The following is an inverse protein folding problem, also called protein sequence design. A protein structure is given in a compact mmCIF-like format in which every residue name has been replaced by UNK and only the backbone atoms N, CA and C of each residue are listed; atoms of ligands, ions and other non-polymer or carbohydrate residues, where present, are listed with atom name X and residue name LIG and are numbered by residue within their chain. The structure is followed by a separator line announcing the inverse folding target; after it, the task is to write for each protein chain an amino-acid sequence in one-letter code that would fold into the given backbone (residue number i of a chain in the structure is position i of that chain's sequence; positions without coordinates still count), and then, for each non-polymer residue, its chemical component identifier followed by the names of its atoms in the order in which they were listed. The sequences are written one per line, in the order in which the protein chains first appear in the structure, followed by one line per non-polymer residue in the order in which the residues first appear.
data_IF_894198673463
#
_entry.id   IF_894198673463
#
_cell.length_a   1.000
_cell.length_b   1.000
_cell.length_c   1.000
_cell.angle_alpha   90.00
_cell.angle_beta   90.00
_cell.angle_gamma   90.00
#
_symmetry.space_group_name_H-M   'P 1'
#
loop_
_entity.id
_entity.type
_entity.pdbx_description
1 polymer ?
#
# COMPACT_ATOMS: atom_id res chain seq x y z
N UNK A 1 12.70 7.25 0.17
CA UNK A 1 12.92 7.28 -1.02
C UNK A 1 14.21 7.17 -1.39
N UNK A 2 14.74 6.29 -2.01
CA UNK A 2 15.96 5.77 -2.17
C UNK A 2 17.13 6.21 -3.74
N UNK A 3 17.69 7.32 -4.00
CA UNK A 3 17.77 7.77 -4.85
C UNK A 3 18.80 6.85 -6.23
N UNK A 4 19.37 6.18 -5.32
CA UNK A 4 21.06 5.12 -5.82
C UNK A 4 20.20 3.93 -7.07
N UNK A 5 18.99 3.45 -6.03
CA UNK A 5 18.03 2.85 -6.71
C UNK A 5 17.36 2.88 -7.76
N UNK A 6 16.89 4.48 -7.74
CA UNK A 6 16.08 5.41 -8.51
C UNK A 6 16.74 5.31 -10.12
N UNK A 7 17.78 5.74 -9.71
CA UNK A 7 18.63 5.69 -11.26
C UNK A 7 19.61 4.94 -11.81
N UNK A 8 19.94 3.30 -10.90
CA UNK A 8 19.88 2.39 -11.15
C UNK A 8 18.73 1.87 -12.13
N UNK A 9 17.52 1.84 -11.86
CA UNK A 9 16.28 1.76 -12.39
C UNK A 9 16.34 2.30 -13.84
N UNK A 10 16.23 3.67 -13.48
CA UNK A 10 16.52 4.32 -15.42
C UNK A 10 17.54 3.64 -15.92
N UNK A 11 18.95 3.35 -15.81
CA UNK A 11 19.69 2.28 -16.41
C UNK A 11 19.20 1.39 -16.90
N UNK A 12 19.03 1.07 -15.98
CA UNK A 12 18.24 -0.72 -16.23
C UNK A 12 16.85 -0.85 -17.12
N UNK A 13 16.23 0.11 -16.59
CA UNK A 13 14.61 0.17 -17.70
C UNK A 13 14.91 1.69 -18.35
N UNK A 14 14.91 1.74 -19.23
CA UNK A 14 14.86 3.44 -19.74
C UNK A 14 13.26 3.54 -20.43
N UNK A 15 12.50 2.52 -19.98
CA UNK A 15 11.21 2.94 -20.47
C UNK A 15 10.33 2.47 -19.02
N UNK A 16 10.65 3.08 -18.03
CA UNK A 16 10.37 3.02 -16.43
C UNK A 16 9.36 4.24 -16.38
N UNK A 17 8.42 4.38 -15.82
CA UNK A 17 7.27 5.37 -15.45
C UNK A 17 7.39 5.56 -14.03
N UNK A 18 7.82 6.30 -13.26
CA UNK A 18 7.00 6.68 -11.76
C UNK A 18 6.44 7.46 -11.91
N UNK A 19 5.18 7.04 -11.02
CA UNK A 19 3.94 7.77 -9.90
C UNK A 19 4.64 7.96 -8.99
N UNK A 20 4.11 9.00 -8.75
CA UNK A 20 4.83 9.79 -7.62
C UNK A 20 3.59 10.91 -6.73
N UNK A 21 3.60 10.96 -5.45
CA UNK A 21 2.31 11.94 -5.18
C UNK A 21 2.68 13.43 -4.90
N UNK A 22 2.09 14.52 -5.06
CA UNK A 22 1.85 15.59 -5.40
C UNK A 22 3.60 16.23 -4.53
N UNK A 23 3.85 17.13 -5.47
CA UNK A 23 5.27 17.93 -5.37
C UNK A 23 6.97 17.12 -5.08
N UNK A 24 6.70 15.58 -5.61
CA UNK A 24 7.60 14.82 -6.03
C UNK A 24 8.39 15.26 -7.22
N UNK A 25 7.54 15.60 -7.97
CA UNK A 25 8.35 15.18 -9.79
C UNK A 25 10.00 16.51 -9.52
N UNK A 26 9.62 17.25 -9.43
CA UNK A 26 10.87 18.65 -9.42
C UNK A 26 11.71 17.93 -8.66
N UNK A 27 11.45 17.24 -7.53
CA UNK A 27 12.99 16.39 -7.31
C UNK A 27 13.73 15.48 -7.96
N UNK A 28 12.33 14.24 -8.45
CA UNK A 28 12.79 13.87 -9.46
C UNK A 28 13.75 13.82 -10.21
N UNK A 29 12.95 15.27 -11.30
CA UNK A 29 13.65 16.21 -12.21
C UNK A 29 15.17 16.72 -12.08
N UNK A 30 15.58 17.62 -10.79
CA UNK A 30 16.46 18.13 -10.44
C UNK A 30 17.76 16.78 -10.26
N UNK A 31 17.13 15.56 -9.74
CA UNK A 31 18.11 14.46 -9.66
C UNK A 31 18.23 13.37 -11.27
N UNK A 32 17.87 14.32 -12.00
CA UNK A 32 17.63 13.53 -13.42
C UNK A 32 17.20 12.36 -14.07
N UNK A 33 16.33 13.13 -13.56
CA UNK A 33 14.84 11.69 -14.49
C UNK A 33 14.18 12.48 -15.32
N UNK A 34 14.47 12.17 -16.56
CA UNK A 34 13.15 12.79 -17.35
C UNK A 34 11.93 13.30 -17.30
N UNK A 35 10.82 14.21 -17.40
CA UNK A 35 10.00 14.60 -17.28
C UNK A 35 8.67 13.89 -17.66
N UNK A 36 8.96 13.37 -18.80
CA UNK A 36 8.50 12.61 -19.73
C UNK A 36 8.13 10.79 -18.85
N UNK A 37 9.08 10.46 -17.82
CA UNK A 37 8.65 9.38 -17.24
C UNK A 37 8.29 9.52 -16.19
N UNK A 38 8.00 10.51 -15.17
CA UNK A 38 7.47 11.19 -14.25
C UNK A 38 5.86 11.64 -14.24
N UNK A 39 4.69 10.85 -13.59
CA UNK A 39 3.58 11.38 -13.61
C UNK A 39 3.23 11.35 -12.37
N UNK A 40 2.89 13.07 -12.10
CA UNK A 40 2.61 13.65 -10.07
C UNK A 40 1.35 13.32 -10.30
N UNK A 41 0.64 12.87 -9.25
CA UNK A 41 -0.69 12.75 -8.01
C UNK A 41 -1.34 13.20 -7.20
N UNK A 42 -2.27 13.66 -7.11
CA UNK A 42 -2.77 14.44 -6.05
C UNK A 42 -3.94 12.97 -5.63
N UNK A 43 -4.03 13.37 -4.32
CA UNK A 43 -5.34 12.01 -3.57
C UNK A 43 -6.46 11.85 -4.61
N UNK A 44 -6.82 10.79 -4.92
CA UNK A 44 -7.88 10.79 -5.41
C UNK A 44 -7.45 10.64 -7.30
N UNK A 45 -6.83 10.78 -7.60
CA UNK A 45 -6.32 11.22 -8.67
C UNK A 45 -5.70 9.49 -9.39
N UNK A 46 -5.91 9.05 -10.29
CA UNK A 46 -5.36 7.99 -11.23
C UNK A 46 -4.77 8.41 -12.46
N UNK A 47 -4.10 7.08 -13.12
CA UNK A 47 -3.66 6.85 -14.16
C UNK A 47 -3.66 5.49 -14.91
N UNK A 48 -4.60 5.93 -16.26
CA UNK A 48 -4.74 4.42 -16.69
C UNK A 48 -2.98 3.66 -17.33
N UNK A 49 -2.92 2.74 -17.20
CA UNK A 49 -1.52 1.65 -18.25
C UNK A 49 -2.35 0.91 -18.96
N UNK A 50 -1.76 0.89 -19.63
CA UNK A 50 -2.27 -0.28 -21.20
C UNK A 50 -1.36 0.00 -22.53
N UNK A 51 -1.15 -1.13 -23.30
CA UNK A 51 -0.76 -1.20 -24.68
C UNK A 51 -1.45 0.04 -25.23
N UNK A 52 -0.57 0.94 -25.90
CA UNK A 52 -0.95 1.77 -26.69
C UNK A 52 -0.90 2.97 -25.95
N UNK A 53 -1.51 3.15 -24.64
CA UNK A 53 -1.71 4.35 -24.00
C UNK A 53 -0.24 4.72 -23.25
N UNK A 54 0.83 4.41 -23.28
CA UNK A 54 2.08 4.85 -22.74
C UNK A 54 2.87 5.10 -24.34
N UNK A 55 2.20 5.88 -25.05
CA UNK A 55 2.74 6.52 -26.03
C UNK A 55 2.63 8.26 -25.97
N UNK A 56 3.24 8.51 -25.26
CA UNK A 56 3.08 9.94 -25.08
C UNK A 56 3.42 10.85 -26.38
N UNK A 57 2.81 10.04 -27.91
CA UNK A 57 2.81 10.32 -28.64
C UNK A 57 1.56 10.56 -29.71
N UNK A 58 0.62 11.57 -29.72
CA UNK A 58 -0.40 11.34 -30.45
C UNK A 58 -0.56 11.12 -31.62
N UNK A 59 0.79 10.99 -32.70
CA UNK A 59 0.66 10.93 -33.83
C UNK A 59 0.97 9.49 -34.23
N UNK A 60 1.19 8.37 -32.86
CA UNK A 60 1.41 7.13 -33.32
C UNK A 60 0.47 5.65 -33.66
N UNK A 61 -0.88 6.59 -33.45
CA UNK A 61 -1.84 5.79 -33.70
C UNK A 61 -2.20 5.65 -35.14
N UNK A 62 -2.06 4.58 -35.65
CA UNK A 62 -2.08 4.02 -36.95
C UNK A 62 -3.39 4.06 -37.02
N UNK A 63 -4.22 5.06 -38.19
CA UNK A 63 -5.71 4.91 -38.20
C UNK A 63 -5.91 3.69 -38.85
N UNK A 64 -6.82 2.19 -38.36
CA UNK A 64 -7.38 1.28 -38.82
C UNK A 64 -7.28 -0.21 -38.47
N UNK A 65 -6.45 -0.15 -37.25
CA UNK A 65 -6.28 -1.63 -36.16
C UNK A 65 -6.66 -1.13 -35.02
N UNK A 66 -7.72 0.05 -34.60
CA UNK A 66 -8.20 0.10 -33.61
C UNK A 66 -9.23 -0.64 -32.81
N UNK A 67 -9.80 -1.65 -33.62
CA UNK A 67 -10.97 -2.40 -33.27
C UNK A 67 -11.14 -4.01 -32.81
N UNK A 68 -9.52 -4.51 -32.59
CA UNK A 68 -9.86 -5.84 -32.55
C UNK A 68 -8.69 -6.47 -31.79
N UNK A 69 -7.86 -5.41 -30.89
CA UNK A 69 -6.67 -5.54 -29.98
C UNK A 69 -6.70 -4.54 -28.92
N UNK A 70 -7.27 -4.09 -28.74
CA UNK A 70 -7.47 -2.75 -27.56
C UNK A 70 -8.15 -3.82 -26.66
N UNK A 71 -9.09 -4.69 -27.04
CA UNK A 71 -10.37 -4.86 -26.24
C UNK A 71 -10.12 -6.09 -25.31
N UNK A 72 -8.81 -7.18 -25.68
CA UNK A 72 -8.56 -8.64 -24.75
C UNK A 72 -7.02 -7.70 -24.01
N UNK A 73 -6.38 -6.68 -23.71
CA UNK A 73 -5.01 -6.30 -23.02
C UNK A 73 -5.87 -5.81 -21.63
N UNK A 74 -5.00 -6.54 -20.65
CA UNK A 74 -5.82 -5.86 -19.55
C UNK A 74 -5.39 -4.42 -19.25
N UNK A 75 -5.96 -3.75 -18.83
CA UNK A 75 -6.18 -1.94 -18.33
C UNK A 75 -5.80 -2.12 -17.15
N UNK A 76 -4.57 -1.75 -16.65
CA UNK A 76 -4.17 -1.68 -15.13
C UNK A 76 -4.22 -0.06 -14.91
N UNK A 77 -5.17 0.54 -13.68
CA UNK A 77 -5.30 1.55 -13.16
C UNK A 77 -4.84 1.77 -11.84
N UNK A 78 -4.08 2.87 -11.96
CA UNK A 78 -3.29 2.97 -10.62
C UNK A 78 -3.92 4.47 -9.68
N UNK A 79 -4.19 4.22 -8.82
CA UNK A 79 -4.59 5.56 -7.82
C UNK A 79 -4.36 5.80 -6.72
N UNK A 80 -3.66 7.38 -6.73
CA UNK A 80 -3.40 7.93 -5.87
C UNK A 80 -4.14 8.00 -4.45
N UNK A 81 -4.03 7.67 -3.32
CA UNK A 81 -4.96 7.60 -2.10
C UNK A 81 -4.84 8.20 -0.87
N UNK A 82 -5.15 8.60 0.10
CA UNK A 82 -4.54 9.28 1.02
C UNK A 82 -4.08 8.23 2.38
N UNK A 83 -2.97 8.67 3.00
CA UNK A 83 -2.61 8.45 4.25
C UNK A 83 -2.33 9.06 5.52
N UNK A 84 -2.76 8.51 6.51
CA UNK A 84 -1.83 9.44 7.89
C UNK A 84 -0.50 9.66 7.77
N UNK A 85 -0.14 10.47 7.73
CA UNK A 85 1.71 10.97 7.83
C UNK A 85 1.92 11.99 7.13
N UNK A 86 3.10 12.34 7.16
CA UNK A 86 3.91 13.51 6.87
C UNK A 86 5.45 13.13 5.94
N UNK A 87 6.05 14.33 5.47
CA UNK A 87 6.86 14.43 4.37
C UNK A 87 7.89 15.56 5.29
N UNK A 88 8.98 14.86 4.47
CA UNK A 88 10.63 15.44 4.58
C UNK A 88 11.43 14.94 4.08
N UNK A 89 12.60 15.76 3.37
CA UNK A 89 13.57 15.02 3.25
C UNK A 89 15.28 15.82 3.79
N UNK A 90 14.67 17.28 4.22
CA UNK A 90 15.70 17.87 5.10
C UNK A 90 15.10 18.47 6.57
N UNK A 91 15.77 19.70 7.27
CA UNK A 91 15.06 20.34 8.16
C UNK A 91 13.74 21.40 7.21
N UNK A 92 13.85 21.53 6.47
CA UNK A 92 13.38 22.85 5.94
C UNK A 92 12.22 22.64 5.41
N UNK A 93 11.88 21.36 4.13
CA UNK A 93 11.00 20.85 3.82
C UNK A 93 9.87 19.78 4.34
N UNK A 94 9.19 20.30 5.71
CA UNK A 94 8.69 19.37 6.67
C UNK A 94 7.37 20.02 5.89
N UNK A 95 6.70 18.50 5.57
CA UNK A 95 5.59 18.51 4.65
C UNK A 95 5.02 19.71 3.49
N UNK A 96 6.70 19.28 2.91
CA UNK A 96 6.69 19.78 1.21
C UNK A 96 5.72 18.99 0.29
N UNK A 97 5.94 17.86 0.48
CA UNK A 97 5.23 16.74 -0.58
C UNK A 97 4.02 16.19 -0.21
N UNK A 98 3.30 15.73 -1.00
CA UNK A 98 2.37 14.72 -0.23
C UNK A 98 2.79 13.50 0.10
N UNK A 99 2.25 12.64 0.76
CA UNK A 99 2.15 11.56 0.92
C UNK A 99 1.22 10.33 0.93
N UNK A 100 1.08 9.47 0.48
CA UNK A 100 -0.03 8.34 -0.20
C UNK A 100 -0.27 7.24 0.39
N UNK A 101 -1.09 6.26 -0.18
CA UNK A 101 -0.85 4.77 -0.16
C UNK A 101 -1.32 4.98 -2.34
N UNK A 102 -1.10 3.44 -2.48
CA UNK A 102 -1.18 3.10 -4.10
C UNK A 102 -2.50 2.02 -4.13
N UNK A 103 -3.51 2.49 -4.53
CA UNK A 103 -4.33 1.11 -5.12
C UNK A 103 -3.91 0.93 -6.39
N UNK A 104 -4.45 -0.45 -7.26
CA UNK A 104 -3.27 -0.52 -8.38
C UNK A 104 -4.79 -1.87 -8.98
N UNK A 105 -5.48 -1.36 -9.85
CA UNK A 105 -6.72 -2.13 -10.08
C UNK A 105 -6.45 -2.58 -11.32
N UNK A 106 -6.55 -4.38 -11.60
CA UNK A 106 -5.97 -4.72 -13.31
C UNK A 106 -7.44 -5.23 -13.49
N UNK A 107 -7.84 -4.79 -14.83
CA UNK A 107 -9.02 -5.29 -15.46
C UNK A 107 -9.12 -6.32 -16.69
N UNK A 108 -9.43 -7.09 -16.49
CA UNK A 108 -9.85 -8.01 -17.41
C UNK A 108 -11.10 -8.53 -18.36
N UNK A 109 -11.22 -8.84 -19.65
CA UNK A 109 -12.30 -9.60 -20.15
C UNK A 109 -12.76 -8.05 -20.85
N UNK A 110 -14.35 -8.43 -21.89
CA UNK A 110 -14.66 -7.71 -22.41
C UNK A 110 -16.14 -6.60 -21.09
N UNK A 111 -16.29 -5.73 -21.73
CA UNK A 111 -17.18 -4.99 -20.51
C UNK A 111 -18.32 -5.45 -20.14
N UNK A 112 -18.99 -6.69 -20.53
CA UNK A 112 -19.92 -7.87 -19.85
C UNK A 112 -19.50 -8.86 -19.34
N UNK A 113 -18.13 -8.54 -18.93
CA UNK A 113 -17.58 -9.71 -17.95
C UNK A 113 -15.96 -9.31 -17.54
N UNK A 114 -16.05 -8.15 -17.50
CA UNK A 114 -15.25 -7.67 -16.54
C UNK A 114 -14.54 -8.22 -15.45
N UNK A 115 -13.33 -9.15 -14.65
CA UNK A 115 -13.22 -9.53 -13.86
C UNK A 115 -11.95 -8.12 -13.29
N UNK A 116 -12.13 -7.64 -12.08
CA UNK A 116 -11.03 -7.27 -11.37
C UNK A 116 -10.13 -7.31 -10.49
N UNK A 117 -8.68 -7.48 -9.85
CA UNK A 117 -7.96 -7.53 -9.25
C UNK A 117 -7.70 -6.12 -8.86
N UNK A 118 -7.88 -6.14 -7.00
CA UNK A 118 -7.35 -5.07 -6.44
C UNK A 118 -6.16 -5.30 -5.61
N UNK A 119 -4.90 -4.68 -5.64
CA UNK A 119 -4.18 -4.77 -4.64
C UNK A 119 -3.94 -3.21 -4.38
N UNK A 120 -3.93 -2.95 -2.86
CA UNK A 120 -3.19 -1.74 -1.71
C UNK A 120 -2.18 -1.88 -1.36
N UNK A 121 -1.11 -0.77 -1.51
CA UNK A 121 0.02 -0.55 -0.91
C UNK A 121 -0.28 0.61 -0.36
N UNK A 122 -0.54 0.36 1.51
CA UNK A 122 -1.28 1.33 2.60
C UNK A 122 0.02 2.66 2.58
N UNK A 123 0.84 2.31 2.16
CA UNK A 123 1.74 3.66 2.32
C UNK A 123 2.39 3.20 3.93
N UNK A 124 3.40 4.28 4.00
CA UNK A 124 3.54 4.67 5.98
C UNK A 124 2.66 5.25 6.02
N UNK A 125 1.85 5.10 7.27
CA UNK A 125 0.54 5.92 7.80
C UNK A 125 0.47 5.30 9.44
N UNK A 126 -0.10 6.07 10.29
CA UNK A 126 -1.06 6.44 11.20
C UNK A 126 -2.20 5.76 11.05
N UNK A 127 -2.84 5.22 12.07
CA UNK A 127 -4.38 5.42 12.29
C UNK A 127 -5.29 5.84 13.05
N UNK A 128 -4.15 6.65 13.97
CA UNK A 128 -5.34 7.51 15.01
C UNK A 128 -4.61 8.53 15.15
N UNK A 129 -5.06 9.91 15.62
CA UNK A 129 -4.89 11.15 15.89
C UNK A 129 -3.53 11.24 16.81
N UNK A 130 -4.28 10.71 18.65
CA UNK A 130 -3.48 10.54 19.53
C UNK A 130 -3.92 8.91 20.26
N UNK A 131 -3.20 8.58 21.38
CA UNK A 131 -3.90 7.50 21.99
C UNK A 131 -5.00 7.49 22.30
N UNK A 132 -6.10 6.68 21.83
CA UNK A 132 -6.92 6.54 22.51
C UNK A 132 -8.25 6.99 21.55
N UNK A 133 -7.66 7.90 20.47
CA UNK A 133 -8.14 9.14 19.61
C UNK A 133 -8.99 8.74 18.50
N UNK A 134 -9.70 9.25 17.81
CA UNK A 134 -10.34 9.39 16.65
C UNK A 134 -9.73 8.62 15.54
N UNK A 135 -10.27 7.62 14.79
CA UNK A 135 -9.50 6.80 13.78
C UNK A 135 -9.70 7.42 12.21
N UNK A 136 -9.10 7.61 11.67
CA UNK A 136 -8.31 7.84 10.44
C UNK A 136 -9.71 7.13 9.60
N UNK A 137 -10.79 8.33 9.41
CA UNK A 137 -11.76 7.40 8.51
C UNK A 137 -11.45 7.09 6.93
N UNK A 138 -10.23 7.57 6.53
CA UNK A 138 -9.87 7.16 5.28
C UNK A 138 -10.21 5.40 4.78
N UNK A 139 -9.96 4.89 5.59
CA UNK A 139 -9.42 3.24 5.30
C UNK A 139 -10.78 2.65 4.86
N UNK A 140 -11.92 3.46 5.92
CA UNK A 140 -13.38 2.98 5.71
C UNK A 140 -13.92 3.30 3.91
N UNK A 141 -13.32 4.41 3.42
CA UNK A 141 -13.69 5.13 2.56
C UNK A 141 -12.86 4.49 1.26
N UNK A 142 -11.64 4.36 1.53
CA UNK A 142 -10.95 3.38 0.31
C UNK A 142 -11.47 1.59 0.12
N UNK A 143 -11.89 1.25 1.78
CA UNK A 143 -12.21 -0.18 1.39
C UNK A 143 -13.85 -0.34 0.50
N UNK A 144 -14.77 1.22 1.07
CA UNK A 144 -15.80 1.17 0.37
C UNK A 144 -15.55 1.18 -1.20
N UNK A 145 -14.78 2.16 -1.72
CA UNK A 145 -14.54 2.53 -2.86
C UNK A 145 -13.72 1.44 -4.00
N UNK A 146 -13.04 0.55 -3.13
CA UNK A 146 -11.88 -0.07 -3.72
C UNK A 146 -12.50 -1.63 -3.68
N UNK A 147 -13.57 -2.20 -2.68
CA UNK A 147 -13.85 -3.54 -2.49
C UNK A 147 -14.30 -4.14 -4.00
N UNK A 148 -13.80 -5.59 -3.67
CA UNK A 148 -13.07 -6.65 -3.21
C UNK A 148 -11.87 -5.91 -3.18
N UNK A 149 -11.10 -5.90 -2.62
CA UNK A 149 -9.38 -5.46 -1.91
C UNK A 149 -9.07 -6.98 -2.03
N UNK A 150 -7.97 -7.53 -2.96
CA UNK A 150 -7.80 -8.67 -2.70
C UNK A 150 -6.55 -9.00 -1.47
N UNK A 151 -5.89 -8.03 -2.01
CA UNK A 151 -4.14 -8.38 -0.99
C UNK A 151 -4.41 -6.31 -0.67
N UNK A 152 -3.79 -6.39 0.53
CA UNK A 152 -3.53 -5.03 1.44
C UNK A 152 -2.40 -5.23 2.10
N UNK A 153 -1.09 -4.06 1.57
CA UNK A 153 -0.09 -4.53 2.28
C UNK A 153 -0.01 -3.56 3.35
N UNK A 154 0.55 -3.67 4.23
CA UNK A 154 -0.01 -2.92 5.69
C UNK A 154 1.44 -2.55 6.33
N UNK A 155 1.67 -1.19 7.14
CA UNK A 155 3.02 -1.40 7.95
C UNK A 155 2.38 -2.04 9.46
N UNK A 156 3.45 -2.52 9.73
CA UNK A 156 3.58 -3.23 11.44
C UNK A 156 4.22 -2.41 12.33
N UNK A 157 4.86 -1.45 11.80
CA UNK A 157 6.08 -1.05 12.69
C UNK A 157 5.98 0.33 12.81
N UNK A 158 6.31 0.81 14.03
CA UNK A 158 6.34 2.60 14.58
C UNK A 158 7.80 3.10 14.58
N UNK A 159 8.47 2.58 13.63
CA UNK A 159 9.59 3.11 14.14
C UNK A 159 10.64 3.10 15.33
N UNK A 160 11.56 2.17 15.48
CA UNK A 160 12.50 2.23 16.45
C UNK A 160 13.02 3.48 15.65
N UNK A 161 13.60 4.77 17.05
CA UNK A 161 14.26 5.82 17.50
C UNK A 161 14.98 6.08 16.05
N UNK A 162 14.65 7.41 15.61
CA UNK A 162 15.43 8.20 14.49
C UNK A 162 17.04 7.72 14.13
N UNK A 163 17.62 7.18 13.20
CA UNK A 163 18.85 6.51 13.21
C UNK A 163 20.05 6.88 14.25
N UNK A 164 19.92 8.71 14.33
CA UNK A 164 20.88 9.40 15.35
C UNK A 164 20.81 8.84 16.67
N UNK A 165 19.54 8.57 17.17
CA UNK A 165 18.95 8.31 18.66
C UNK A 165 19.17 6.85 19.07
N UNK A 166 19.32 6.02 17.99
CA UNK A 166 19.19 4.78 17.89
C UNK A 166 20.55 4.36 17.61
N UNK A 167 21.80 4.87 17.36
CA UNK A 167 22.99 4.85 17.00
C UNK A 167 24.10 4.94 18.40
N UNK A 168 23.07 6.00 19.43
CA UNK A 168 23.07 6.97 21.24
C UNK A 168 22.46 5.59 21.76
N UNK A 169 21.75 4.15 21.72
CA UNK A 169 21.52 3.42 22.42
C UNK A 169 19.89 4.48 23.09
N UNK A 170 19.59 5.14 22.55
CA UNK A 170 18.12 5.65 23.31
C UNK A 170 17.10 4.92 22.59
N UNK A 171 16.21 4.21 23.55
CA UNK A 171 15.27 3.78 22.38
C UNK A 171 13.74 5.03 23.05
N UNK A 172 13.52 5.73 21.86
CA UNK A 172 12.02 6.96 21.54
C UNK A 172 10.88 6.23 21.71
N UNK A 173 10.70 5.34 22.77
CA UNK A 173 9.79 4.93 23.41
C UNK A 173 8.50 5.32 23.48
N UNK A 174 8.28 7.24 23.11
CA UNK A 174 7.11 7.48 23.14
C UNK A 174 5.83 7.55 22.46
N UNK A 175 4.85 6.15 22.97
CA UNK A 175 3.49 6.09 22.07
C UNK A 175 2.53 7.40 21.80
N UNK A 176 2.78 8.59 22.06
CA UNK A 176 2.41 9.30 21.75
C UNK A 176 2.97 10.21 20.56
N UNK A 177 3.72 10.12 20.18
CA UNK A 177 4.44 11.47 19.32
C UNK A 177 4.44 10.32 17.50
N UNK A 178 4.82 8.99 17.58
CA UNK A 178 4.81 8.60 16.51
C UNK A 178 3.51 7.97 15.82
N UNK A 179 2.48 7.55 17.05
CA UNK A 179 0.74 6.97 16.15
C UNK A 179 0.09 7.82 15.09
N UNK A 180 0.40 9.12 15.40
CA UNK A 180 0.17 10.16 14.08
C UNK A 180 0.35 9.69 12.74
N UNK A 181 1.78 8.73 12.69
CA UNK A 181 2.24 8.96 11.72
C UNK A 181 2.49 7.51 11.38
N UNK A 182 2.25 6.85 12.38
CA UNK A 182 2.93 5.10 12.15
C UNK A 182 1.83 4.35 12.83
N UNK A 183 0.87 3.42 11.82
CA UNK A 183 0.29 2.59 12.89
C UNK A 183 0.84 1.45 13.45
N UNK A 184 0.32 1.39 14.49
CA UNK A 184 0.99 0.01 15.60
C UNK A 184 0.33 -1.42 14.78
N UNK A 185 0.52 -2.46 15.14
CA UNK A 185 0.10 -3.82 15.34
C UNK A 185 -1.17 -3.86 15.60
N UNK A 186 -1.68 -3.66 15.93
CA UNK A 186 -3.29 -3.71 16.70
C UNK A 186 -3.89 -2.80 15.54
N UNK A 187 -3.20 -1.67 15.40
CA UNK A 187 -4.25 -0.51 14.09
C UNK A 187 -3.85 -1.41 12.86
N UNK A 188 -2.96 -1.91 12.64
CA UNK A 188 -3.10 -2.48 11.31
C UNK A 188 -4.47 -3.52 11.40
N UNK A 189 -4.57 -4.24 12.15
CA UNK A 189 -5.60 -5.00 12.24
C UNK A 189 -6.91 -4.43 12.31
N UNK A 190 -6.71 -3.18 12.40
CA UNK A 190 -8.08 -2.20 12.42
C UNK A 190 -8.53 -1.56 10.87
N UNK A 191 -7.34 -1.41 9.80
CA UNK A 191 -6.97 -1.19 9.19
C UNK A 191 -7.57 -1.76 8.08
N UNK A 192 -6.59 -3.60 8.57
CA UNK A 192 -7.16 -4.72 8.06
C UNK A 192 -8.67 -4.58 7.35
N UNK A 193 -9.67 -4.61 8.73
CA UNK A 193 -10.79 -4.76 8.97
C UNK A 193 -11.65 -3.54 7.93
N UNK A 194 -11.00 -1.78 8.10
CA UNK A 194 -11.97 -0.94 7.67
C UNK A 194 -11.92 -1.39 6.41
N UNK A 195 -10.54 -1.46 5.50
CA UNK A 195 -10.25 -1.88 3.94
C UNK A 195 -11.46 -3.07 3.88
N UNK A 196 -11.50 -3.82 4.26
CA UNK A 196 -12.57 -4.98 3.94
C UNK A 196 -11.81 -5.93 3.12
N UNK A 197 -10.35 -6.02 3.42
CA UNK A 197 -9.34 -6.62 2.73
C UNK A 197 -9.44 -8.20 2.77
N UNK A 198 -9.45 -9.15 1.50
CA UNK A 198 -9.55 -10.59 1.46
C UNK A 198 -8.62 -10.74 2.25
N UNK A 199 -6.90 -10.26 1.91
CA UNK A 199 -5.77 -10.77 2.60
C UNK A 199 -4.96 -9.25 2.79
N UNK A 200 -4.26 -9.64 3.42
CA UNK A 200 -3.02 -8.51 4.22
C UNK A 200 -1.79 -8.86 4.37
N UNK A 201 -1.01 -8.26 4.19
CA UNK A 201 0.57 -8.75 4.55
C UNK A 201 0.99 -8.13 5.25
N UNK A 202 1.97 -8.31 6.07
CA UNK A 202 2.93 -7.13 7.03
C UNK A 202 3.75 -6.68 6.44
N UNK A 203 4.28 -5.10 6.72
CA UNK A 203 5.27 -4.65 5.56
C UNK A 203 6.06 -3.97 6.60
N UNK A 204 7.00 -3.12 6.01
CA UNK A 204 7.26 -1.80 6.96
C UNK A 204 7.95 -1.80 8.65
N UNK A 205 8.58 -3.55 8.13
CA UNK A 205 9.27 -3.79 9.71
C UNK A 205 10.48 -4.76 9.62
N UNK A 206 11.04 -4.96 10.34
CA UNK A 206 12.41 -5.92 10.44
C UNK A 206 13.50 -6.09 9.52
N UNK A 207 13.30 -4.42 8.25
CA UNK A 207 14.35 -4.35 7.52
C UNK A 207 15.54 -3.78 7.90
N UNK A 208 14.75 -2.36 7.72
CA UNK A 208 15.93 -1.45 8.95
C UNK A 208 15.59 -1.04 10.54
N UNK A 209 16.16 -1.95 11.13
CA UNK A 209 16.55 -1.83 12.86
C UNK A 209 17.46 -1.39 13.23
N UNK A 210 17.34 -1.24 14.68
CA UNK A 210 18.31 -0.53 15.48
C UNK A 210 18.90 -2.33 15.86
N UNK A 211 18.15 -3.39 16.21
CA UNK A 211 18.60 -4.44 16.72
C UNK A 211 17.51 -5.37 16.21
N UNK A 212 17.82 -7.08 16.13
CA UNK A 212 16.99 -7.76 15.71
C UNK A 212 15.70 -8.27 16.76
N UNK A 213 15.72 -7.55 18.19
CA UNK A 213 14.44 -7.90 18.82
C UNK A 213 14.01 -6.98 18.58
N UNK A 214 14.05 -5.68 17.89
CA UNK A 214 12.64 -4.75 17.59
C UNK A 214 11.90 -5.47 15.96
N UNK A 215 12.49 -6.41 15.27
CA UNK A 215 12.09 -6.74 14.54
C UNK A 215 11.15 -7.82 14.85
N UNK A 216 11.48 -8.40 15.85
CA UNK A 216 10.89 -9.81 16.12
C UNK A 216 9.84 -8.97 17.06
N UNK A 217 9.93 -8.31 18.15
CA UNK A 217 8.70 -7.83 18.68
C UNK A 217 7.51 -6.97 17.81
N UNK A 218 7.49 -6.78 16.58
CA UNK A 218 6.44 -5.75 15.65
C UNK A 218 5.44 -7.32 15.14
N UNK A 219 6.38 -8.84 15.21
CA UNK A 219 5.63 -9.49 14.80
C UNK A 219 4.85 -10.94 15.52
N UNK A 220 5.32 -10.49 17.19
CA UNK A 220 4.84 -10.63 18.55
C UNK A 220 3.53 -10.32 18.78
N UNK A 221 4.19 -8.97 18.32
CA UNK A 221 3.02 -7.74 18.98
C UNK A 221 1.77 -8.03 18.19
N UNK A 222 1.91 -8.31 16.99
CA UNK A 222 0.81 -8.63 15.54
C UNK A 222 0.05 -9.76 15.78
N UNK A 223 0.56 -10.84 16.08
CA UNK A 223 0.00 -12.00 16.87
C UNK A 223 -0.65 -11.81 18.39
N UNK A 224 -0.06 -11.44 19.31
CA UNK A 224 -0.74 -11.11 20.28
C UNK A 224 -2.10 -10.36 20.45
N UNK A 225 -1.89 -9.33 19.28
CA UNK A 225 -3.53 -8.29 19.12
C UNK A 225 -4.23 -9.21 18.13
N UNK A 226 -4.32 -10.05 17.34
CA UNK A 226 -4.94 -10.96 16.71
C UNK A 226 -5.58 -11.61 18.00
N UNK A 227 -4.67 -12.86 18.89
CA UNK A 227 -5.31 -13.85 19.62
C UNK A 227 -6.15 -12.31 20.26
N UNK A 228 -6.41 -11.36 21.02
CA UNK A 228 -7.03 -10.37 21.70
C UNK A 228 -8.09 -10.07 20.91
N UNK A 229 -8.04 -10.07 19.73
CA UNK A 229 -8.88 -9.56 19.11
C UNK A 229 -10.17 -11.10 19.22
N UNK A 230 -9.42 -12.24 18.94
CA UNK A 230 -10.71 -13.32 19.36
C UNK A 230 -11.15 -13.43 20.47
N UNK A 231 -10.42 -13.60 21.56
CA UNK A 231 -10.76 -13.50 23.06
C UNK A 231 -12.24 -12.73 23.40
N UNK A 232 -12.13 -11.56 22.62
CA UNK A 232 -12.67 -10.10 22.66
C UNK A 232 -14.09 -10.88 21.72
N UNK A 233 -13.65 -10.93 20.40
CA UNK A 233 -15.30 -11.65 19.84
C UNK A 233 -15.93 -12.56 20.64
N UNK A 234 -14.98 -13.80 21.20
CA UNK A 234 -15.55 -14.79 21.70
C UNK A 234 -16.49 -14.89 22.69
N UNK A 235 -16.10 -13.68 23.96
CA UNK A 235 -16.80 -12.91 24.80
C UNK A 235 -18.02 -12.54 24.46
N UNK A 236 -18.14 -11.87 23.31
CA UNK A 236 -19.39 -11.34 23.14
C UNK A 236 -20.01 -12.32 21.82
N UNK A 237 -19.99 -13.69 21.88
CA UNK A 237 -20.65 -14.61 21.39
C UNK A 237 -20.19 -14.61 19.98
N UNK A 238 -19.66 -13.81 19.18
CA UNK A 238 -19.22 -13.64 17.90
C UNK A 238 -17.82 -15.33 17.30
N UNK A 239 -17.82 -15.53 16.21
CA UNK A 239 -16.74 -16.15 15.69
C UNK A 239 -15.78 -15.47 14.85
N UNK A 240 -15.52 -14.05 14.92
CA UNK A 240 -14.73 -13.05 14.43
C UNK A 240 -12.93 -13.37 14.56
N UNK A 241 -12.92 -14.25 13.78
CA UNK A 241 -11.17 -13.85 13.78
C UNK A 241 -10.59 -13.51 12.61
N UNK A 242 -9.01 -13.24 12.55
CA UNK A 242 -8.02 -12.50 11.71
C UNK A 242 -7.43 -13.93 11.50
N UNK A 243 -7.76 -15.07 10.24
CA UNK A 243 -6.92 -15.66 10.15
C UNK A 243 -5.47 -15.59 9.54
N UNK A 244 -4.95 -16.77 9.30
CA UNK A 244 -3.45 -16.79 8.78
C UNK A 244 -3.52 -15.87 7.38
N UNK A 245 -2.77 -15.30 6.68
CA UNK A 245 -2.66 -14.40 5.18
C UNK A 245 -3.34 -15.06 4.15
N UNK A 246 -3.25 -16.10 4.15
CA UNK A 246 -4.23 -17.03 3.00
C UNK A 246 -4.93 -17.48 3.40
N UNK A 247 -6.05 -17.07 4.60
CA UNK A 247 -7.20 -17.56 4.38
C UNK A 247 -7.96 -16.28 4.52
N UNK A 248 -9.23 -16.76 3.41
CA UNK A 248 -10.00 -15.09 3.16
C UNK A 248 -10.16 -14.55 4.72
N UNK A 249 -10.37 -13.21 4.62
CA UNK A 249 -10.42 -12.39 5.50
C UNK A 249 -8.30 -12.44 6.64
N UNK A 250 -8.01 -12.92 6.32
CA UNK A 250 -6.22 -13.45 6.82
C UNK A 250 -5.67 -12.15 6.87
N UNK A 251 -5.25 -12.24 7.79
CA UNK A 251 -3.39 -11.26 7.64
C UNK A 251 -1.96 -11.53 8.62
N UNK A 252 -1.20 -11.63 7.83
CA UNK A 252 -0.35 -12.48 8.17
C UNK A 252 1.43 -11.84 8.05
N UNK A 253 2.38 -12.25 7.78
CA UNK A 253 3.69 -12.35 7.59
C UNK A 253 3.72 -13.12 6.32
N UNK A 254 5.11 -12.58 5.64
CA UNK A 254 5.68 -13.15 4.63
C UNK A 254 7.52 -12.85 4.82
N UNK A 255 8.05 -14.28 4.38
CA UNK A 255 9.31 -14.04 4.58
C UNK A 255 10.00 -12.83 3.44
N UNK A 256 11.16 -12.53 4.13
CA UNK A 256 12.35 -11.76 2.88
C UNK A 256 12.29 -12.82 1.78
N UNK A 257 12.05 -12.07 0.48
CA UNK A 257 12.60 -12.62 -0.52
C UNK A 257 11.39 -14.16 -0.79
N UNK A 258 10.59 -14.49 -0.06
CA UNK A 258 9.53 -15.31 -0.26
C UNK A 258 8.70 -14.61 -1.77
N UNK A 259 7.93 -15.46 -2.26
CA UNK A 259 6.98 -15.46 -3.38
C UNK A 259 5.20 -16.30 -2.88
N UNK A 260 4.57 -15.48 -3.03
CA UNK A 260 3.42 -15.71 -2.70
C UNK A 260 2.27 -15.80 -4.34
N UNK A 261 1.37 -16.34 -4.20
CA UNK A 261 0.13 -16.10 -5.22
C UNK A 261 -0.97 -16.05 -4.00
N UNK A 262 -2.16 -14.76 -4.29
CA UNK A 262 -3.50 -14.72 -3.81
C UNK A 262 -4.27 -15.22 -5.29
N UNK A 263 -5.25 -16.15 -4.69
CA UNK A 263 -5.95 -16.61 -6.09
C UNK A 263 -7.12 -15.40 -6.33
N UNK A 264 -7.52 -15.16 -7.39
CA UNK A 264 -8.93 -14.31 -7.36
C UNK A 264 -9.96 -14.80 -6.51
N UNK A 265 -11.29 -14.24 -6.33
CA UNK A 265 -12.02 -14.29 -5.53
C UNK A 265 -13.52 -15.27 -6.24
N UNK A 266 -13.77 -16.22 -5.94
CA UNK A 266 -14.62 -17.07 -6.68
C UNK A 266 -15.88 -16.34 -7.00
N UNK A 267 -15.72 -16.71 -8.03
CA UNK A 267 -17.44 -16.39 -8.90
C UNK A 267 -18.66 -17.15 -7.85
N UNK A 268 -19.44 -16.30 -7.53
CA UNK A 268 -20.47 -17.21 -6.76
C UNK A 268 -21.33 -18.19 -8.00
N UNK A 269 -20.77 -18.89 -8.89
CA UNK A 269 -21.35 -19.04 -9.96
C UNK A 269 -20.34 -21.05 -9.23
N UNK A 270 -21.61 -21.20 -8.57
CA UNK A 270 -21.22 -22.60 -8.42
C UNK A 270 -22.25 -23.19 -6.84
N UNK A 271 -23.42 -22.76 -6.35
CA UNK A 271 -24.96 -23.46 -5.78
C UNK A 271 -25.36 -24.27 -6.82
N UNK A 272 -25.42 -25.88 -6.76
CA UNK A 272 -26.29 -26.59 -7.44
C UNK A 272 -28.09 -26.16 -7.09
N UNK A 273 -28.74 -25.82 -7.78
CA UNK A 273 -30.05 -25.70 -7.51
C UNK A 273 -30.49 -27.41 -7.29
#
# INVERSE_FOLDING_TARGET
MDLNSILELVKLQPKVRFLVPLGNKQWLESSGIPARQISELDWWEDVDLGPGMARDDPSAAVPGDEYSLAKLEPRIRVTCVPAQHGSGRSVTDQNATLWCGWVVEQFYGSDEKEQRHCVYHVGDTGYRSTVGGELCPVFKEIGQKFQPIDLAMIPIWRGGTLSFISSAGLELTTDALTLSHHATPSDALCIHTDLQARHSIAMHFATFVGSDTEGRKAVESLYEAKKKLHTQAESKGKQERVGLWWEEGGFGIVDIGETFVVPPARSEEGQPN
#
